data_IF_075403773937
#
_entry.id   IF_075403773937
#
_cell.length_a   1.000
_cell.length_b   1.000
_cell.length_c   1.000
_cell.angle_alpha   90.00
_cell.angle_beta   90.00
_cell.angle_gamma   90.00
#
_symmetry.space_group_name_H-M   'P 1'
#
loop_
_entity.id
_entity.type
_entity.pdbx_description
1 polymer ?
#
# COMPACT_ATOMS: atom_id res chain seq x y z
N UNK A 1 -20.39 -11.40 26.19
CA UNK A 1 -19.33 -11.33 26.65
C UNK A 1 -18.31 -10.65 26.15
N UNK A 2 -17.32 -9.58 26.24
CA UNK A 2 -17.05 -8.50 25.89
C UNK A 2 -15.50 -9.20 24.88
N UNK A 3 -15.28 -10.48 25.30
CA UNK A 3 -14.08 -11.19 24.74
C UNK A 3 -13.88 -11.83 23.48
N UNK A 4 -14.98 -12.16 22.80
CA UNK A 4 -15.65 -12.38 21.42
C UNK A 4 -15.77 -10.82 20.69
N UNK A 5 -15.87 -9.71 20.78
CA UNK A 5 -15.32 -8.30 20.44
C UNK A 5 -14.26 -8.09 20.01
N UNK A 6 -13.40 -8.61 21.19
CA UNK A 6 -11.92 -7.90 21.21
C UNK A 6 -11.39 -9.15 20.04
N UNK A 7 -11.60 -10.50 20.16
CA UNK A 7 -10.96 -11.52 19.31
C UNK A 7 -10.98 -10.99 17.35
N UNK A 8 -12.95 -10.52 17.88
CA UNK A 8 -12.98 -10.11 15.97
C UNK A 8 -12.57 -8.87 15.92
N UNK A 9 -12.40 -8.06 16.37
CA UNK A 9 -11.82 -6.93 16.21
C UNK A 9 -10.49 -6.84 15.93
N UNK A 10 -9.38 -7.53 16.34
CA UNK A 10 -7.84 -8.21 16.31
C UNK A 10 -8.12 -8.66 14.86
N UNK A 11 -8.89 -9.55 14.85
CA UNK A 11 -8.82 -10.45 13.34
C UNK A 11 -9.25 -9.56 12.11
N UNK A 12 -10.38 -8.65 12.73
CA UNK A 12 -10.67 -7.69 11.14
C UNK A 12 -9.59 -6.72 11.17
N UNK A 13 -9.05 -6.45 11.65
CA UNK A 13 -7.73 -5.68 11.45
C UNK A 13 -6.32 -5.91 11.44
N UNK A 14 -6.13 -7.75 11.92
CA UNK A 14 -5.10 -8.43 10.98
C UNK A 14 -5.34 -8.54 9.84
N UNK A 15 -6.97 -9.04 8.98
CA UNK A 15 -7.31 -9.45 7.85
C UNK A 15 -7.31 -7.70 7.08
N UNK A 16 -7.58 -6.96 7.39
CA UNK A 16 -7.53 -5.17 6.37
C UNK A 16 -6.28 -5.39 6.65
N UNK A 17 -5.22 -5.18 7.42
CA UNK A 17 -3.96 -5.16 6.57
C UNK A 17 -3.24 -6.19 6.51
N UNK A 18 -3.40 -7.23 6.11
CA UNK A 18 -3.00 -8.43 4.96
C UNK A 18 -3.61 -7.90 3.85
N UNK A 19 -5.43 -7.90 3.66
CA UNK A 19 -5.67 -7.56 2.67
C UNK A 19 -5.20 -6.07 1.87
N UNK A 20 -4.81 -5.13 2.66
CA UNK A 20 -3.92 -4.43 2.24
C UNK A 20 -2.61 -4.27 1.66
N UNK A 21 -1.93 -5.45 1.84
CA UNK A 21 -0.70 -6.15 1.31
C UNK A 21 -1.00 -6.50 0.24
N UNK A 22 -2.04 -6.98 0.14
CA UNK A 22 -2.47 -8.09 -1.23
C UNK A 22 -3.25 -7.31 -2.53
N UNK A 23 -4.13 -6.43 -1.88
CA UNK A 23 -5.10 -5.76 -2.94
C UNK A 23 -4.48 -4.85 -3.22
N UNK A 24 -3.63 -5.03 -4.44
CA UNK A 24 -2.45 -3.90 -5.03
C UNK A 24 -3.07 -3.17 -6.60
N UNK A 25 -4.67 -3.69 -6.59
CA UNK A 25 -5.25 -3.64 -7.83
C UNK A 25 -6.25 -2.28 -7.50
N UNK A 26 -5.61 -0.93 -7.14
CA UNK A 26 -6.47 0.19 -7.22
C UNK A 26 -5.95 1.07 -8.38
N UNK A 27 -6.89 1.67 -9.34
CA UNK A 27 -6.69 2.61 -10.55
C UNK A 27 -5.97 4.07 -9.89
N UNK A 28 -6.39 4.21 -8.71
CA UNK A 28 -5.96 5.28 -7.92
C UNK A 28 -4.91 5.32 -7.20
N UNK A 29 -3.51 4.81 -7.74
CA UNK A 29 -2.18 4.89 -7.52
C UNK A 29 -2.00 6.59 -7.38
N UNK A 30 -1.65 6.89 -6.19
CA UNK A 30 -1.50 8.47 -5.65
C UNK A 30 0.01 8.85 -5.55
N UNK A 31 0.85 8.83 -6.32
CA UNK A 31 2.08 9.22 -6.07
C UNK A 31 2.27 10.48 -5.45
N UNK A 32 2.88 10.48 -4.44
CA UNK A 32 3.80 11.39 -3.78
C UNK A 32 5.10 11.86 -3.71
N UNK A 33 5.84 12.82 -4.25
CA UNK A 33 7.39 12.96 -4.25
C UNK A 33 7.60 13.12 -3.01
N UNK A 34 8.92 12.55 -2.26
CA UNK A 34 9.45 13.43 -1.19
C UNK A 34 10.31 13.96 -1.29
N UNK A 35 10.85 15.09 -1.55
CA UNK A 35 11.81 15.94 -1.47
C UNK A 35 13.42 15.78 -0.50
N UNK A 36 12.59 14.89 0.37
CA UNK A 36 13.64 14.41 1.14
C UNK A 36 14.40 13.14 1.02
N UNK A 37 13.88 12.51 0.44
CA UNK A 37 14.41 11.32 -0.10
C UNK A 37 14.48 11.35 -1.75
N UNK A 38 14.20 12.08 -1.81
CA UNK A 38 13.96 12.05 -3.96
C UNK A 38 13.36 10.88 -4.28
N UNK A 39 12.13 9.85 -3.12
CA UNK A 39 11.95 8.92 -3.21
C UNK A 39 10.30 9.37 -3.72
N UNK A 40 9.41 8.36 -4.60
CA UNK A 40 8.14 8.35 -4.80
C UNK A 40 7.62 7.70 -3.82
N UNK A 41 6.71 8.03 -3.18
CA UNK A 41 5.68 7.02 -2.23
C UNK A 41 3.82 7.12 -2.89
N UNK A 42 3.64 5.95 -2.93
CA UNK A 42 2.03 5.97 -3.25
C UNK A 42 1.53 6.40 -2.15
N UNK A 43 0.68 7.39 -1.40
CA UNK A 43 0.16 7.75 -0.34
C UNK A 43 -1.11 6.34 -0.58
N UNK A 44 -1.62 5.72 -1.32
CA UNK A 44 -2.97 4.28 -1.34
C UNK A 44 -2.12 3.53 -1.42
N UNK A 45 -1.36 2.61 -1.62
CA UNK A 45 -0.41 1.45 -1.58
C UNK A 45 0.95 1.30 -0.47
N UNK A 46 1.84 2.50 -0.35
CA UNK A 46 2.90 2.72 0.08
C UNK A 46 3.83 1.94 -0.38
N UNK A 47 3.84 1.92 -1.71
CA UNK A 47 4.70 1.40 -2.44
C UNK A 47 5.69 2.77 -2.98
N UNK A 48 6.72 2.23 -2.74
CA UNK A 48 8.36 3.41 -3.21
C UNK A 48 8.95 3.00 -4.40
N UNK A 49 9.40 4.12 -5.53
CA UNK A 49 9.65 4.04 -6.68
C UNK A 49 10.76 5.00 -6.38
N UNK A 50 12.41 4.63 -6.70
CA UNK A 50 13.59 5.84 -6.77
C UNK A 50 13.28 6.22 -8.30
N UNK A 51 12.21 6.10 -9.22
CA UNK A 51 12.20 7.12 -10.42
C UNK A 51 12.40 8.20 -10.09
N UNK A 52 13.42 9.43 -11.24
CA UNK A 52 13.83 10.29 -11.18
C UNK A 52 12.35 11.01 -11.77
N UNK A 53 11.10 9.94 -12.03
CA UNK A 53 9.95 10.40 -13.10
C UNK A 53 8.69 9.85 -12.44
N UNK A 54 7.62 10.51 -12.15
CA UNK A 54 6.61 10.20 -11.91
C UNK A 54 6.12 8.68 -12.03
N UNK A 55 6.38 7.56 -11.82
CA UNK A 55 5.80 6.12 -11.78
C UNK A 55 3.92 6.03 -12.45
N UNK A 56 4.16 6.01 -13.54
CA UNK A 56 3.02 5.47 -14.26
C UNK A 56 2.03 4.89 -14.10
N UNK A 57 2.49 3.52 -13.16
CA UNK A 57 2.06 2.38 -13.11
C UNK A 57 2.70 2.09 -11.83
N UNK A 58 1.60 1.13 -10.39
CA UNK A 58 2.02 1.25 -9.59
C UNK A 58 2.91 -0.10 -9.45
N UNK A 59 4.30 0.30 -8.54
CA UNK A 59 5.65 -0.32 -8.81
C UNK A 59 5.68 -1.75 -7.58
N UNK A 60 4.21 -2.30 -7.81
CA UNK A 60 3.55 -3.32 -6.60
C UNK A 60 2.95 -4.94 -7.96
N UNK A 61 3.13 -4.01 -8.95
CA UNK A 61 3.49 -4.49 -10.54
C UNK A 61 4.41 -5.36 -10.14
N UNK A 62 4.96 -6.96 -9.69
CA UNK A 62 6.35 -7.21 -9.87
C UNK A 62 6.94 -7.14 -11.40
N UNK A 63 7.44 -6.37 -11.95
CA UNK A 63 8.03 -6.56 -12.90
C UNK A 63 8.12 -7.77 -13.76
N UNK A 64 7.27 -7.75 -14.51
CA UNK A 64 7.39 -9.07 -15.33
C UNK A 64 8.53 -8.64 -16.08
N UNK A 65 9.62 -9.50 -16.56
CA UNK A 65 10.75 -9.43 -17.45
C UNK A 65 10.44 -8.61 -18.97
#
# INVERSE_FOLDING_TARGET
MPVILIVLLVGVLAYLLWKRKTTTLTRNCRWRRSVAAQDWRCAYCGAKSDDAEAPKWCANRAKPN
#
